data_IF_639909872176
#
_entry.id   IF_639909872176
#
_cell.length_a   1.000
_cell.length_b   1.000
_cell.length_c   1.000
_cell.angle_alpha   90.00
_cell.angle_beta   90.00
_cell.angle_gamma   90.00
#
_symmetry.space_group_name_H-M   'P 1'
#
loop_
_entity.id
_entity.type
_entity.pdbx_description
1 polymer ?
#
# COMPACT_ATOMS: atom_id res chain seq x y z
N UNK A 1 10.51 -1.60 -3.70
CA UNK A 1 10.29 -2.61 -5.10
C UNK A 1 9.81 -1.17 -6.16
N UNK A 2 9.67 -1.66 -7.67
CA UNK A 2 9.50 -0.52 -8.50
C UNK A 2 7.95 -0.81 -9.00
N UNK A 3 7.12 0.40 -9.40
CA UNK A 3 6.20 0.25 -10.44
C UNK A 3 6.77 0.43 -11.65
N UNK A 4 5.45 -0.45 -12.37
CA UNK A 4 6.01 -0.82 -13.91
C UNK A 4 5.11 0.66 -14.16
N UNK A 5 5.49 0.96 -15.62
CA UNK A 5 5.36 2.13 -16.69
C UNK A 5 3.89 2.47 -16.69
N UNK A 6 2.93 1.09 -16.55
CA UNK A 6 1.92 0.89 -16.57
C UNK A 6 1.18 1.55 -15.60
N UNK A 7 1.26 0.77 -13.79
CA UNK A 7 1.41 0.45 -13.40
C UNK A 7 1.41 2.71 -12.52
N UNK A 8 2.44 2.93 -12.91
CA UNK A 8 2.78 4.53 -12.93
C UNK A 8 1.27 5.74 -13.66
N UNK A 9 1.61 4.96 -14.87
CA UNK A 9 0.57 6.17 -15.74
C UNK A 9 -1.09 5.76 -15.10
N UNK A 10 -1.27 4.78 -14.28
CA UNK A 10 -2.89 4.51 -14.18
C UNK A 10 -2.86 5.40 -12.82
N UNK A 11 -2.29 5.54 -11.97
CA UNK A 11 -1.67 6.35 -10.69
C UNK A 11 -2.16 8.03 -11.30
N UNK A 12 -1.06 7.91 -12.10
CA UNK A 12 -1.54 9.48 -12.64
C UNK A 12 -2.67 10.11 -12.88
N UNK A 13 -3.73 9.10 -13.78
CA UNK A 13 -5.25 9.12 -14.07
C UNK A 13 -5.68 9.65 -13.33
N UNK A 14 -5.36 9.20 -11.55
CA UNK A 14 -6.12 9.23 -10.67
C UNK A 14 -5.59 10.72 -9.74
N UNK A 15 -4.67 11.57 -10.34
CA UNK A 15 -4.09 12.85 -9.66
C UNK A 15 -3.33 12.49 -8.69
N UNK A 16 -2.59 11.31 -8.75
CA UNK A 16 -1.93 10.47 -7.02
C UNK A 16 -0.31 10.98 -8.18
N UNK A 17 0.36 11.82 -6.99
CA UNK A 17 2.01 12.34 -7.30
C UNK A 17 2.70 10.90 -6.78
N UNK A 18 3.25 10.28 -7.24
CA UNK A 18 4.11 9.40 -6.69
C UNK A 18 5.54 9.86 -6.06
N UNK A 19 5.65 9.58 -5.07
CA UNK A 19 6.58 9.68 -4.56
C UNK A 19 8.16 8.58 -5.02
N UNK A 20 9.28 9.22 -5.58
CA UNK A 20 10.15 7.97 -5.47
C UNK A 20 11.49 8.38 -4.71
N UNK A 21 11.69 7.43 -4.21
CA UNK A 21 12.66 7.37 -3.11
C UNK A 21 14.42 7.46 -4.35
N UNK A 22 15.25 7.58 -3.64
CA UNK A 22 17.17 8.32 -4.52
C UNK A 22 17.00 6.81 -4.44
N UNK A 23 17.05 5.68 -4.17
CA UNK A 23 17.18 4.43 -5.01
C UNK A 23 16.22 4.23 -5.77
N UNK A 24 15.15 5.05 -6.28
CA UNK A 24 14.00 4.80 -7.16
C UNK A 24 13.02 4.00 -6.82
N UNK A 25 12.75 3.54 -5.07
CA UNK A 25 11.91 2.82 -5.33
C UNK A 25 10.90 3.59 -5.27
N UNK A 26 9.05 3.06 -4.63
CA UNK A 26 8.10 4.14 -4.89
C UNK A 26 6.76 3.03 -4.30
N UNK A 27 7.02 1.94 -3.97
CA UNK A 27 6.39 1.03 -3.66
C UNK A 27 7.07 0.02 -2.27
N UNK A 28 6.28 -0.79 -1.50
CA UNK A 28 6.55 -1.15 -0.43
C UNK A 28 5.37 -2.21 0.09
N UNK A 29 5.37 -4.18 -0.01
CA UNK A 29 4.44 -4.46 0.29
C UNK A 29 4.50 -4.32 1.69
N UNK A 30 3.70 -4.49 2.81
CA UNK A 30 3.61 -4.94 4.02
C UNK A 30 2.69 -5.87 3.86
N UNK A 31 3.05 -6.62 5.17
CA UNK A 31 2.13 -7.46 5.66
C UNK A 31 1.68 -7.87 7.23
N UNK A 32 0.48 -7.70 7.53
CA UNK A 32 -0.31 -7.23 8.79
C UNK A 32 -0.99 -8.39 8.95
N UNK A 33 -0.29 -9.02 10.00
CA UNK A 33 -0.76 -9.94 10.61
C UNK A 33 -1.39 -10.33 12.10
N UNK A 34 -2.27 -10.83 13.13
CA UNK A 34 -2.67 -10.72 13.98
C UNK A 34 -2.35 -10.34 15.30
N UNK A 35 -0.73 -10.28 15.22
CA UNK A 35 0.14 -10.18 16.42
C UNK A 35 0.29 -8.31 16.38
N UNK A 36 -0.17 -7.75 15.07
CA UNK A 36 0.14 -6.58 15.36
C UNK A 36 -1.07 -5.69 15.52
N UNK A 37 -2.40 -6.42 15.70
CA UNK A 37 -3.34 -6.00 17.04
C UNK A 37 -4.36 -5.31 16.51
N UNK A 38 -4.54 -4.37 16.74
CA UNK A 38 -5.62 -3.32 16.47
C UNK A 38 -5.45 -2.85 15.04
N UNK A 39 -4.30 -2.53 14.56
CA UNK A 39 -4.48 -2.57 13.11
C UNK A 39 -4.66 -3.82 12.15
N UNK A 40 -4.25 -4.68 12.58
CA UNK A 40 -4.76 -6.08 11.93
C UNK A 40 -6.24 -6.16 11.61
N UNK A 41 -6.88 -5.40 13.11
CA UNK A 41 -8.07 -5.62 12.75
C UNK A 41 -8.95 -4.17 11.92
N UNK A 42 -8.31 -3.46 11.45
CA UNK A 42 -8.72 -2.26 11.33
C UNK A 42 -9.12 -2.19 9.79
N UNK A 43 -7.79 -3.64 9.54
CA UNK A 43 -7.81 -3.77 7.97
C UNK A 43 -9.18 -4.96 7.40
N UNK A 44 -9.07 -5.56 8.24
CA UNK A 44 -10.44 -6.93 8.44
C UNK A 44 -11.87 -6.06 8.28
N UNK A 45 -12.08 -5.05 9.03
CA UNK A 45 -13.08 -4.43 8.91
C UNK A 45 -13.51 -3.64 7.78
N UNK A 46 -12.35 -2.60 7.45
CA UNK A 46 -12.09 -1.80 6.21
C UNK A 46 -12.73 -2.61 4.72
N UNK A 47 -11.74 -3.90 4.82
CA UNK A 47 -12.11 -4.49 3.68
C UNK A 47 -12.78 -5.99 3.90
N UNK A 48 -13.66 -6.10 4.56
CA UNK A 48 -14.74 -7.61 4.94
C UNK A 48 -14.03 -8.54 4.95
N UNK A 49 -13.03 -8.50 5.41
CA UNK A 49 -12.10 -9.98 5.49
C UNK A 49 -12.53 -10.50 6.92
N UNK A 50 -12.42 -11.99 6.96
CA UNK A 50 -12.67 -12.84 8.43
C UNK A 50 -12.04 -13.07 9.29
N UNK A 51 -10.58 -12.53 8.58
CA UNK A 51 -9.27 -13.10 9.53
C UNK A 51 -9.15 -14.08 9.53
N UNK A 52 -9.66 -15.63 9.23
CA UNK A 52 -8.56 -16.53 9.02
C UNK A 52 -7.77 -16.95 8.33
N UNK A 53 -6.92 -15.70 7.44
CA UNK A 53 -6.03 -16.10 6.95
C UNK A 53 -4.38 -15.31 8.21
N UNK A 54 -3.43 -16.05 7.42
CA UNK A 54 -2.10 -15.46 8.29
C UNK A 54 -2.25 -14.27 8.27
N UNK A 55 -2.59 -13.46 7.48
CA UNK A 55 -2.05 -11.85 7.28
C UNK A 55 -2.85 -11.36 5.93
N UNK A 56 -3.15 -10.15 5.55
CA UNK A 56 -2.97 -9.14 5.26
C UNK A 56 -2.05 -8.77 4.80
N UNK A 57 -2.10 -8.59 3.25
CA UNK A 57 -0.85 -8.01 2.32
C UNK A 57 -1.58 -6.71 1.70
N UNK A 58 -0.62 -5.43 1.61
CA UNK A 58 -0.83 -4.61 1.36
C UNK A 58 -0.11 -3.98 0.79
N UNK A 59 0.03 -3.25 -0.74
CA UNK A 59 0.69 -2.69 -0.86
C UNK A 59 0.73 -1.33 -0.98
N UNK A 60 1.96 -0.43 -0.53
CA UNK A 60 1.79 0.91 -0.14
C UNK A 60 2.65 1.73 -1.48
N UNK A 61 1.54 2.71 -1.96
CA UNK A 61 2.36 3.56 -2.83
C UNK A 61 2.79 4.61 -2.23
N UNK A 62 4.06 5.32 -2.14
CA UNK A 62 4.70 6.50 -1.55
C UNK A 62 3.64 7.91 -2.48
N UNK A 63 3.43 8.57 -1.85
CA UNK A 63 2.39 10.18 -2.78
C UNK A 63 3.52 11.03 -1.70
N UNK A 64 3.66 12.24 -2.39
CA UNK A 64 4.25 13.41 -2.05
C UNK A 64 2.79 14.03 -1.76
N UNK A 65 3.02 14.84 -0.39
CA UNK A 65 2.05 15.35 -0.05
C UNK A 65 2.46 16.89 -0.61
N UNK A 66 0.94 17.39 -1.12
CA UNK A 66 1.02 18.59 -1.65
C UNK A 66 0.92 19.64 -0.90
N UNK A 67 1.82 20.50 -0.47
CA UNK A 67 1.85 22.23 0.38
C UNK A 67 0.74 22.71 1.00
#
# INVERSE_FOLDING_TARGET
>A
MKLTKYQKARLLEYNWDVYTSDDGQNCAWVSIAPEDGALFQSCLDLFGLTGDGKDVKLLVVATSEED
#
